data_IF_845853229148
#
_entry.id   IF_845853229148
#
_cell.length_a   1.000
_cell.length_b   1.000
_cell.length_c   1.000
_cell.angle_alpha   90.00
_cell.angle_beta   90.00
_cell.angle_gamma   90.00
#
_symmetry.space_group_name_H-M   'P 1'
#
loop_
_entity.id
_entity.type
_entity.pdbx_description
1 polymer ?
#
# COMPACT_ATOMS: atom_id res chain seq x y z
N UNK A 1 11.49 -24.77 6.04
CA UNK A 1 11.61 -23.76 5.55
C UNK A 1 11.65 -22.69 7.24
N UNK A 2 12.22 -21.64 6.40
CA UNK A 2 13.15 -20.57 7.30
C UNK A 2 11.85 -20.05 7.67
N UNK A 3 11.79 -19.66 9.16
CA UNK A 3 10.90 -18.92 10.18
C UNK A 3 10.50 -17.00 9.02
N UNK A 4 11.75 -16.34 8.58
CA UNK A 4 11.57 -15.72 7.12
C UNK A 4 10.79 -15.80 6.63
N UNK A 5 11.26 -16.59 5.48
CA UNK A 5 10.01 -17.11 4.43
C UNK A 5 8.99 -17.40 4.97
N UNK A 6 8.57 -17.99 5.59
CA UNK A 6 7.33 -17.82 5.92
C UNK A 6 6.49 -16.99 6.42
N UNK A 7 6.93 -16.04 7.27
CA UNK A 7 5.99 -15.08 7.21
C UNK A 7 6.34 -13.61 6.41
N UNK A 8 7.25 -13.68 5.39
CA UNK A 8 7.14 -12.60 4.11
C UNK A 8 6.24 -13.59 3.44
N UNK A 9 6.03 -14.78 2.82
CA UNK A 9 4.84 -15.18 2.38
C UNK A 9 3.64 -14.67 2.97
N UNK A 10 3.49 -14.92 4.35
CA UNK A 10 1.71 -14.76 4.77
C UNK A 10 1.62 -13.39 4.53
N UNK A 11 2.54 -12.31 4.42
CA UNK A 11 2.67 -10.91 4.73
C UNK A 11 2.57 -10.78 3.56
N UNK A 12 2.62 -11.40 2.65
CA UNK A 12 2.66 -11.47 1.00
C UNK A 12 1.29 -11.38 0.65
N UNK A 13 0.57 -12.44 1.16
CA UNK A 13 -1.13 -12.51 1.05
C UNK A 13 -1.82 -11.43 1.88
N UNK A 14 -1.76 -10.93 2.61
CA UNK A 14 -2.00 -9.91 3.71
C UNK A 14 -2.07 -8.51 2.90
N UNK A 15 -0.91 -8.25 2.04
CA UNK A 15 -0.43 -7.36 1.03
C UNK A 15 -1.35 -7.23 0.13
N UNK A 16 -1.55 -8.49 -0.87
CA UNK A 16 -2.87 -8.64 -1.81
C UNK A 16 -4.37 -8.60 -1.25
N UNK A 17 -4.64 -8.83 0.16
CA UNK A 17 -5.59 -8.80 0.15
C UNK A 17 -6.22 -7.44 0.95
N UNK A 18 -4.73 -6.52 1.01
CA UNK A 18 -4.91 -4.67 1.25
C UNK A 18 -5.05 -3.94 0.27
N UNK A 19 -4.40 -4.65 -1.08
CA UNK A 19 -4.68 -4.02 -2.33
C UNK A 19 -5.89 -4.18 -2.97
N UNK A 20 -6.52 -5.18 -2.55
CA UNK A 20 -7.94 -5.53 -3.42
C UNK A 20 -8.99 -4.87 -2.35
N UNK A 21 -8.75 -4.92 -0.91
CA UNK A 21 -10.16 -3.96 0.11
C UNK A 21 -9.41 -2.59 -0.28
N UNK A 22 -8.60 -1.68 -0.72
CA UNK A 22 -8.36 -0.69 -1.05
C UNK A 22 -9.10 -0.18 -2.20
N UNK A 23 -8.93 -1.39 -3.07
CA UNK A 23 -9.45 -0.77 -4.55
C UNK A 23 -11.01 -1.01 -4.26
N UNK A 24 -11.52 -2.18 -3.61
CA UNK A 24 -12.64 -1.85 -3.55
C UNK A 24 -13.14 -0.62 -2.72
N UNK A 25 -12.58 -0.10 -1.23
CA UNK A 25 -13.43 1.11 -0.99
C UNK A 25 -13.27 2.25 -1.89
N UNK A 26 -12.21 2.29 -2.82
CA UNK A 26 -11.92 3.27 -4.27
C UNK A 26 -13.08 3.50 -4.50
N UNK A 27 -13.44 2.09 -5.24
CA UNK A 27 -14.70 1.89 -6.19
C UNK A 27 -15.88 2.08 -5.84
N UNK A 28 -16.06 1.84 -4.07
CA UNK A 28 -17.13 2.73 -3.53
C UNK A 28 -17.13 3.99 -3.64
N UNK A 29 -16.47 4.61 -2.96
CA UNK A 29 -16.54 6.06 -2.91
C UNK A 29 -16.25 6.54 -4.27
N UNK A 30 -15.58 6.47 -5.35
CA UNK A 30 -15.99 7.14 -7.11
C UNK A 30 -17.23 6.42 -7.40
N UNK A 31 -17.91 5.63 -6.64
CA UNK A 31 -19.06 5.34 -6.70
C UNK A 31 -20.38 6.71 -6.73
N UNK A 32 -19.78 7.17 -5.32
CA UNK A 32 -20.27 8.12 -4.56
C UNK A 32 -19.96 9.52 -5.14
N UNK A 33 -18.88 9.83 -5.33
CA UNK A 33 -18.53 11.09 -5.63
C UNK A 33 -18.30 11.75 -7.10
N UNK A 34 -17.62 10.70 -7.59
CA UNK A 34 -17.07 11.09 -9.00
C UNK A 34 -17.71 10.83 -10.28
N UNK A 35 -18.43 9.37 -10.34
CA UNK A 35 -18.97 9.21 -11.59
C UNK A 35 -18.47 8.43 -12.72
N UNK A 36 -16.70 8.55 -12.53
CA UNK A 36 -15.63 8.28 -12.86
C UNK A 36 -15.50 7.18 -13.16
N UNK A 37 -15.83 5.96 -13.36
CA UNK A 37 -15.99 4.55 -12.47
C UNK A 37 -14.21 3.64 -12.95
N UNK A 38 -13.69 4.92 -13.83
CA UNK A 38 -12.42 4.42 -14.34
C UNK A 38 -10.97 4.20 -13.77
N UNK A 39 -11.24 5.07 -12.46
CA UNK A 39 -10.15 5.41 -11.75
C UNK A 39 -9.61 4.43 -10.71
N UNK A 40 -10.74 3.89 -10.30
CA UNK A 40 -10.47 2.83 -9.54
C UNK A 40 -9.56 1.77 -9.53
N UNK A 41 -10.12 1.07 -11.11
CA UNK A 41 -9.17 0.25 -11.87
C UNK A 41 -7.77 0.18 -12.17
N UNK A 42 -7.03 1.78 -12.04
CA UNK A 42 -5.68 2.04 -12.15
C UNK A 42 -4.89 1.97 -10.62
N UNK A 43 -5.67 1.84 -9.56
CA UNK A 43 -5.47 1.44 -8.51
C UNK A 43 -5.10 0.10 -7.78
N UNK A 44 -5.88 -0.95 -8.60
CA UNK A 44 -6.16 -2.54 -8.54
C UNK A 44 -4.73 -2.70 -9.51
N UNK A 45 -4.78 -2.23 -10.75
CA UNK A 45 -3.35 -2.47 -11.56
C UNK A 45 -1.87 -1.79 -11.10
N UNK A 46 -1.92 -0.56 -10.55
CA UNK A 46 -1.07 -0.34 -9.45
C UNK A 46 -0.65 -0.95 -8.33
N UNK A 47 -1.56 -1.98 -7.87
CA UNK A 47 -1.35 -2.86 -6.67
C UNK A 47 -0.86 -3.95 -7.14
N UNK A 48 -1.86 -4.59 -8.41
CA UNK A 48 -1.52 -5.71 -8.57
C UNK A 48 0.38 -5.84 -9.55
N UNK A 49 0.74 -4.98 -10.01
CA UNK A 49 1.81 -4.32 -10.64
C UNK A 49 2.81 -4.34 -9.35
N UNK A 50 2.51 -3.53 -8.81
CA UNK A 50 3.51 -3.63 -7.04
C UNK A 50 3.60 -5.35 -6.55
N UNK A 51 2.71 -5.90 -6.62
CA UNK A 51 2.72 -7.23 -5.92
C UNK A 51 3.66 -8.17 -6.82
N UNK A 52 3.97 -7.87 -7.89
CA UNK A 52 4.97 -8.95 -8.61
C UNK A 52 6.22 -8.42 -8.14
N UNK A 53 6.76 -7.01 -7.71
CA UNK A 53 8.05 -7.31 -6.86
C UNK A 53 8.65 -7.90 -6.30
N UNK A 54 7.37 -8.27 -5.23
CA UNK A 54 7.36 -9.10 -4.01
C UNK A 54 7.92 -10.87 -4.80
N UNK A 55 7.89 -11.10 -6.02
CA UNK A 55 8.29 -12.68 -6.17
C UNK A 55 9.64 -12.76 -7.04
N UNK A 56 10.48 -13.09 -6.27
CA UNK A 56 12.05 -13.10 -6.74
C UNK A 56 12.40 -13.73 -8.18
N UNK A 57 11.72 -14.99 -8.30
CA UNK A 57 11.67 -15.81 -9.53
C UNK A 57 11.49 -15.01 -10.70
N UNK A 58 10.37 -13.62 -10.84
CA UNK A 58 10.49 -13.28 -11.98
C UNK A 58 11.64 -12.10 -12.35
N UNK A 59 12.13 -11.69 -10.94
CA UNK A 59 13.34 -10.60 -11.14
C UNK A 59 14.57 -11.19 -12.24
N UNK A 60 14.89 -12.70 -11.76
CA UNK A 60 15.90 -13.59 -12.25
C UNK A 60 16.15 -13.48 -14.14
N UNK A 61 14.89 -13.57 -14.30
CA UNK A 61 15.16 -13.69 -16.12
C UNK A 61 14.74 -12.81 -16.74
N UNK A 62 14.42 -11.70 -16.40
CA UNK A 62 13.89 -10.07 -16.97
C UNK A 62 14.21 -9.53 -17.03
N UNK A 63 15.22 -9.16 -15.23
CA UNK A 63 15.00 -8.30 -14.56
C UNK A 63 14.74 -6.40 -14.71
N UNK A 64 15.27 -6.02 -15.94
CA UNK A 64 15.00 -4.79 -15.97
C UNK A 64 14.09 -4.28 -16.82
N UNK A 65 12.69 -4.97 -17.56
CA UNK A 65 11.43 -4.66 -17.49
C UNK A 65 11.03 -4.95 -16.32
N UNK A 66 11.25 -5.87 -15.57
CA UNK A 66 10.35 -6.17 -14.73
C UNK A 66 10.06 -5.00 -13.65
N UNK A 67 11.54 -4.23 -13.19
CA UNK A 67 11.76 -3.43 -13.14
C UNK A 67 10.70 -2.00 -13.22
N UNK A 68 10.87 -1.74 -14.30
CA UNK A 68 10.08 -0.36 -15.30
C UNK A 68 8.44 -0.84 -14.64
N UNK A 69 7.54 -1.76 -14.74
CA UNK A 69 6.91 -2.18 -14.61
C UNK A 69 6.61 -1.73 -13.49
N UNK A 70 7.51 -2.17 -12.44
CA UNK A 70 7.16 -1.80 -10.71
C UNK A 70 7.14 -0.33 -10.61
N UNK A 71 8.27 0.62 -11.00
CA UNK A 71 8.23 2.56 -11.28
C UNK A 71 6.86 2.44 -11.33
N UNK A 72 6.04 1.64 -12.38
CA UNK A 72 4.55 2.12 -12.83
C UNK A 72 3.60 2.18 -11.58
N UNK A 73 3.60 1.32 -11.02
CA UNK A 73 2.83 1.00 -9.91
C UNK A 73 2.31 1.99 -9.12
N UNK A 74 3.92 2.56 -8.49
CA UNK A 74 3.29 3.99 -7.52
C UNK A 74 2.88 5.13 -8.00
N UNK A 75 3.34 5.67 -9.98
CA UNK A 75 3.24 6.24 -10.41
C UNK A 75 1.63 6.07 -10.85
N UNK A 76 0.95 5.28 -10.71
CA UNK A 76 -0.33 5.09 -11.15
C UNK A 76 -1.08 5.20 -10.17
N UNK A 77 -0.85 4.94 -8.95
CA UNK A 77 -1.69 4.70 -7.59
C UNK A 77 -1.39 6.68 -7.24
N UNK A 78 -0.36 7.22 -7.35
CA UNK A 78 -0.33 8.80 -6.84
C UNK A 78 -0.56 9.44 -7.99
N UNK A 79 -1.10 9.02 -9.52
CA UNK A 79 -1.95 9.79 -10.48
C UNK A 79 -3.28 9.54 -9.92
N UNK A 80 -3.64 8.66 -9.71
CA UNK A 80 -5.46 8.33 -9.14
C UNK A 80 -5.49 9.23 -7.86
N UNK A 81 -4.43 8.90 -6.61
CA UNK A 81 -4.83 9.32 -5.42
C UNK A 81 -5.05 11.37 -5.83
N UNK A 82 -4.12 11.46 -6.65
CA UNK A 82 -3.74 13.19 -6.97
C UNK A 82 -5.50 13.70 -7.96
N UNK A 83 -5.86 13.04 -8.79
CA UNK A 83 -6.83 13.16 -10.00
C UNK A 83 -7.97 13.28 -9.06
N UNK A 84 -8.19 12.11 -8.39
CA UNK A 84 -9.49 11.48 -7.23
C UNK A 84 -9.74 12.99 -6.64
N UNK A 85 -9.00 13.69 -6.11
CA UNK A 85 -9.51 14.52 -4.79
C UNK A 85 -9.82 13.62 -3.49
N UNK A 86 -9.05 12.17 -3.44
CA UNK A 86 -9.55 11.93 -2.55
C UNK A 86 -8.74 11.90 -1.18
N UNK A 87 -7.50 12.12 -1.39
CA UNK A 87 -6.27 11.80 -0.51
C UNK A 87 -5.48 12.96 -0.87
N UNK A 88 -5.33 13.78 -0.17
CA UNK A 88 -4.00 14.66 0.20
C UNK A 88 -2.70 14.73 0.64
N UNK A 89 -1.87 15.41 -0.38
CA UNK A 89 -0.50 14.92 0.06
C UNK A 89 -0.08 15.39 1.29
N UNK A 90 0.58 14.87 2.47
CA UNK A 90 0.87 15.20 3.57
C UNK A 90 2.43 15.16 3.24
N UNK A 91 3.08 16.29 4.49
CA UNK A 91 4.61 15.73 4.55
C UNK A 91 5.05 14.56 4.84
N UNK A 92 3.94 14.16 6.38
CA UNK A 92 4.23 12.65 6.58
C UNK A 92 4.11 11.42 5.57
N UNK A 93 3.21 11.77 4.24
CA UNK A 93 4.06 10.61 3.02
C UNK A 93 5.09 10.79 2.66
N UNK A 94 5.04 12.14 2.09
CA UNK A 94 6.94 12.62 1.52
C UNK A 94 7.99 12.35 2.14
N UNK A 95 7.36 12.50 4.16
CA UNK A 95 9.22 11.94 4.89
C UNK A 95 9.04 10.76 4.36
N UNK A 96 7.93 9.66 4.32
CA UNK A 96 7.91 7.99 4.38
C UNK A 96 8.43 7.86 3.18
N UNK A 97 8.04 8.02 1.34
CA UNK A 97 8.63 8.00 0.90
C UNK A 97 10.19 8.29 0.77
N UNK A 98 10.68 9.39 1.01
CA UNK A 98 11.56 9.71 0.88
C UNK A 98 12.41 8.74 1.76
N UNK A 99 12.16 8.16 2.86
CA UNK A 99 12.92 6.95 3.53
C UNK A 99 13.05 5.89 2.99
N UNK A 100 11.93 5.14 2.22
CA UNK A 100 11.84 4.02 1.54
C UNK A 100 13.03 4.50 0.42
N UNK A 101 12.98 5.37 -0.24
CA UNK A 101 13.89 5.57 -1.71
C UNK A 101 15.41 5.68 -0.79
N UNK A 102 15.43 6.43 0.63
CA UNK A 102 16.69 6.65 1.02
C UNK A 102 17.23 5.20 1.15
N UNK A 103 16.51 4.31 1.68
CA UNK A 103 17.06 2.76 1.94
C UNK A 103 18.03 2.14 0.81
N UNK A 104 17.56 2.83 -0.38
CA UNK A 104 18.62 1.90 -1.72
C UNK A 104 19.93 2.13 -1.79
N UNK A 105 20.20 3.50 -0.53
CA UNK A 105 21.36 3.64 -0.36
C UNK A 105 22.99 2.19 0.54
N UNK A 106 21.54 1.40 1.08
CA UNK A 106 21.84 0.64 2.45
C UNK A 106 21.70 -1.25 1.36
N UNK A 107 21.04 -0.86 0.20
CA UNK A 107 20.74 -2.11 -0.64
C UNK A 107 21.98 -2.47 -1.72
N UNK A 108 22.65 -1.64 -1.93
CA UNK A 108 24.17 -1.11 -3.32
C UNK A 108 23.18 -0.93 -4.72
N UNK A 109 22.23 -0.42 -4.45
CA UNK A 109 20.61 0.51 -5.78
C UNK A 109 21.03 -0.86 -6.96
N UNK A 110 21.01 -2.03 -6.85
CA UNK A 110 20.76 -2.97 -7.97
C UNK A 110 19.11 -3.09 -8.55
N UNK A 111 19.02 -3.45 -9.95
CA UNK A 111 17.50 -3.82 -10.16
C UNK A 111 16.35 -4.35 -9.06
N UNK A 112 17.03 -5.28 -8.53
CA UNK A 112 16.14 -6.01 -7.45
C UNK A 112 15.63 -5.10 -6.10
N UNK A 113 17.12 -4.10 -5.65
CA UNK A 113 16.81 -3.15 -5.06
C UNK A 113 15.79 -2.36 -4.98
N UNK A 114 16.02 -2.13 -6.44
CA UNK A 114 15.24 -1.12 -7.08
C UNK A 114 13.78 -1.48 -6.80
N UNK A 115 13.50 -2.40 -7.58
CA UNK A 115 11.68 -3.10 -7.50
C UNK A 115 11.19 -3.26 -6.00
N UNK A 116 11.99 -3.71 -5.21
CA UNK A 116 11.62 -3.83 -3.78
C UNK A 116 11.15 -2.04 -3.13
N UNK A 117 11.93 -1.50 -3.22
CA UNK A 117 11.65 0.07 -2.55
C UNK A 117 10.57 0.48 -4.03
N UNK A 118 10.43 0.18 -4.90
CA UNK A 118 9.06 0.76 -5.64
C UNK A 118 7.70 0.49 -5.19
N UNK A 119 8.73 -1.06 -4.72
CA UNK A 119 6.93 -1.49 -5.05
C UNK A 119 6.51 -1.36 -3.12
N UNK A 120 7.82 -1.24 -2.23
CA UNK A 120 7.22 -0.47 -0.80
C UNK A 120 6.54 1.05 -1.25
N UNK A 121 6.72 1.61 -1.72
CA UNK A 121 6.58 2.91 -2.03
C UNK A 121 5.04 2.90 -2.08
N UNK A 122 4.51 2.28 -3.29
CA UNK A 122 3.39 1.76 -3.53
C UNK A 122 2.64 1.09 -2.49
N UNK A 123 3.10 0.41 -1.48
CA UNK A 123 2.34 0.22 -0.24
C UNK A 123 2.15 0.77 0.71
N UNK A 124 3.13 1.92 0.89
CA UNK A 124 2.98 3.20 1.50
C UNK A 124 1.95 4.21 1.10
N UNK A 125 1.61 4.50 0.12
CA UNK A 125 1.08 5.46 -0.74
C UNK A 125 -0.51 4.59 -0.64
N UNK A 126 -0.72 3.73 -0.64
CA UNK A 126 -2.18 2.66 -0.62
C UNK A 126 -2.45 2.82 1.44
N UNK A 127 -1.26 2.77 2.02
CA UNK A 127 -1.82 3.22 3.54
C UNK A 127 -2.16 4.21 3.87
N UNK A 128 -1.47 5.38 3.30
CA UNK A 128 -1.56 7.00 3.42
C UNK A 128 -3.06 7.24 3.00
N UNK A 129 -3.31 6.28 1.89
CA UNK A 129 -4.74 6.75 1.19
C UNK A 129 -6.06 6.25 2.50
N UNK A 130 -5.55 5.55 2.41
CA UNK A 130 -6.64 5.08 3.67
C UNK A 130 -6.50 5.97 5.35
N UNK A 131 -5.60 6.50 5.06
CA UNK A 131 -5.61 7.67 6.12
C UNK A 131 -6.28 9.07 6.01
N UNK A 132 -5.99 9.22 4.89
CA UNK A 132 -6.35 10.49 4.19
C UNK A 132 -7.63 10.46 3.57
N UNK A 133 -8.64 9.62 3.73
CA UNK A 133 -9.69 9.49 3.03
C UNK A 133 -10.74 10.60 3.88
N UNK A 134 -11.34 11.57 3.14
CA UNK A 134 -12.03 13.05 3.30
C UNK A 134 -13.66 12.70 4.72
N UNK A 135 -13.16 11.76 4.84
CA UNK A 135 -14.50 11.24 5.66
C UNK A 135 -14.05 10.16 6.68
N UNK A 136 -12.77 10.17 6.81
CA UNK A 136 -12.42 8.84 7.59
C UNK A 136 -12.08 9.21 9.33
N UNK A 137 -12.88 7.97 10.09
CA UNK A 137 -12.80 8.36 11.56
C UNK A 137 -11.75 8.99 11.49
N UNK A 138 -11.08 9.63 12.87
CA UNK A 138 -9.71 9.98 13.13
C UNK A 138 -8.55 8.61 13.90
N UNK A 139 -9.77 7.64 14.52
CA UNK A 139 -8.80 6.54 15.02
C UNK A 139 -8.74 5.58 13.72
N UNK A 140 -9.56 5.29 13.08
CA UNK A 140 -9.21 4.70 11.89
C UNK A 140 -7.89 5.33 11.07
N UNK A 141 -8.16 6.47 10.78
CA UNK A 141 -6.85 7.26 10.36
C UNK A 141 -5.40 6.79 10.78
N UNK A 142 -5.44 7.18 12.10
CA UNK A 142 -4.43 6.90 13.37
C UNK A 142 -3.92 5.81 12.96
N UNK A 143 -4.48 4.52 13.18
CA UNK A 143 -4.19 3.57 12.59
C UNK A 143 -3.49 3.63 11.22
N UNK A 144 -3.84 3.53 10.36
CA UNK A 144 -3.57 3.17 9.21
C UNK A 144 -2.18 3.85 8.93
N UNK A 145 -1.80 5.46 9.76
CA UNK A 145 -0.60 6.08 9.98
C UNK A 145 0.56 5.15 10.68
N UNK A 146 0.28 4.71 11.55
CA UNK A 146 0.65 3.87 12.16
C UNK A 146 1.62 2.47 11.45
N UNK A 147 0.16 2.51 10.72
CA UNK A 147 0.81 0.90 9.70
C UNK A 147 1.71 1.75 8.14
N UNK A 148 1.63 2.67 8.23
CA UNK A 148 2.82 3.50 7.23
C UNK A 148 3.67 3.47 7.59
N UNK A 149 3.92 4.13 9.10
CA UNK A 149 5.36 4.08 9.79
C UNK A 149 5.74 2.66 10.04
N UNK A 150 4.92 1.70 10.42
CA UNK A 150 5.49 1.12 10.79
C UNK A 150 6.04 -0.53 9.37
N UNK A 151 5.60 0.09 8.34
CA UNK A 151 6.25 -0.44 7.18
C UNK A 151 7.11 0.52 6.10
N UNK A 152 7.18 1.70 6.83
CA UNK A 152 8.76 2.67 6.24
C UNK A 152 9.71 2.12 7.08
N UNK A 153 9.43 1.80 8.60
CA UNK A 153 10.72 1.23 9.31
C UNK A 153 10.98 0.14 9.03
N UNK A 154 10.32 -0.80 8.63
CA UNK A 154 10.37 -2.46 8.10
C UNK A 154 11.18 -1.81 6.93
N UNK A 155 10.73 -1.52 5.92
CA UNK A 155 11.85 -1.18 4.89
C UNK A 155 13.36 -0.87 5.06
N UNK A 156 13.46 0.34 5.99
CA UNK A 156 14.67 0.83 5.78
C UNK A 156 15.40 0.03 6.96
N UNK A 157 14.71 -0.90 8.00
CA UNK A 157 15.81 -1.54 8.57
C UNK A 157 15.91 -3.09 7.78
N UNK A 158 14.87 -3.91 7.14
CA UNK A 158 15.04 -4.33 6.27
C UNK A 158 16.32 -4.47 5.53
N UNK A 159 16.39 -3.51 4.42
CA UNK A 159 18.02 -3.01 3.51
C UNK A 159 18.80 -3.03 4.13
N UNK A 160 19.09 -2.30 6.04
CA UNK A 160 20.28 -2.78 6.43
C UNK A 160 21.09 -4.07 7.46
N UNK A 161 19.83 -4.75 7.28
CA UNK A 161 20.24 -6.00 7.94
C UNK A 161 19.12 -7.16 7.71
N UNK A 162 19.40 -7.55 6.47
CA UNK A 162 18.61 -8.39 5.63
C UNK A 162 18.64 -9.78 6.52
N UNK A 163 17.97 -10.78 7.02
CA UNK A 163 17.70 -12.10 7.33
C UNK A 163 17.67 -12.31 9.42
N UNK A 164 17.06 -11.07 9.44
CA UNK A 164 16.92 -11.29 11.27
C UNK A 164 15.53 -11.17 11.46
N UNK A 165 15.39 -12.77 12.59
CA UNK A 165 13.77 -13.03 12.26
C UNK A 165 13.08 -12.12 12.87
N UNK A 166 13.28 -11.00 13.82
CA UNK A 166 12.39 -9.76 14.37
C UNK A 166 12.32 -8.76 13.32
N UNK A 167 12.76 -8.87 12.07
CA UNK A 167 12.73 -7.53 11.28
C UNK A 167 10.92 -7.45 10.54
N UNK A 168 11.04 -8.72 10.21
CA UNK A 168 9.38 -9.32 9.43
C UNK A 168 8.62 -9.03 10.17
N UNK A 169 8.43 -9.29 11.86
CA UNK A 169 7.38 -8.45 12.45
C UNK A 169 6.42 -7.46 12.52
N UNK A 170 7.68 -6.57 12.20
CA UNK A 170 7.23 -5.31 12.01
C UNK A 170 6.52 -4.98 10.21
N UNK A 171 6.47 -5.91 9.64
CA UNK A 171 6.21 -6.39 7.89
C UNK A 171 4.69 -6.70 8.64
N UNK A 172 4.52 -7.70 9.40
CA UNK A 172 3.17 -8.45 9.85
C UNK A 172 2.46 -7.61 10.83
N UNK A 173 3.01 -6.79 11.78
CA UNK A 173 2.28 -6.21 12.26
C UNK A 173 1.62 -4.79 11.38
N UNK A 174 2.52 -4.22 10.38
CA UNK A 174 2.16 -3.02 9.69
C UNK A 174 0.81 -3.40 9.05
N UNK A 175 0.71 -4.51 8.36
CA UNK A 175 -0.15 -5.70 7.29
C UNK A 175 -1.43 -5.54 8.37
N UNK A 176 -1.06 -6.24 9.50
CA UNK A 176 -2.52 -6.75 10.65
C UNK A 176 -3.24 -5.19 10.72
N UNK A 177 -2.47 -3.96 11.30
CA UNK A 177 -3.16 -2.06 11.04
C UNK A 177 -3.36 -1.86 10.24
N UNK A 178 -3.06 -2.04 9.09
CA UNK A 178 -3.42 -1.59 7.48
C UNK A 178 -5.01 -2.60 7.57
N UNK A 179 -4.99 -4.22 7.10
CA UNK A 179 -6.13 -4.60 7.02
C UNK A 179 -7.23 -4.00 7.98
N UNK A 180 -6.99 -3.85 9.10
CA UNK A 180 -7.60 -3.50 10.52
C UNK A 180 -8.49 -2.05 9.84
N UNK A 181 -7.66 -1.53 9.67
CA UNK A 181 -8.11 -0.32 9.12
C UNK A 181 -8.90 -0.28 8.22
N UNK A 182 -8.49 -1.02 7.06
CA UNK A 182 -9.14 -1.45 5.70
C UNK A 182 -10.68 -1.90 6.01
N UNK A 183 -10.84 -2.98 6.76
CA UNK A 183 -12.07 -3.54 7.15
C UNK A 183 -13.01 -2.57 8.25
N UNK A 184 -12.51 -2.33 9.25
CA UNK A 184 -13.44 -0.91 9.42
C UNK A 184 -13.81 0.10 8.97
N UNK A 185 -12.79 0.74 7.97
CA UNK A 185 -12.99 1.74 6.81
C UNK A 185 -14.60 1.64 5.98
N UNK A 186 -14.54 0.08 5.42
CA UNK A 186 -15.60 -0.52 4.68
C UNK A 186 -16.71 -1.25 5.47
N UNK A 187 -16.84 -1.15 6.72
CA UNK A 187 -18.08 -1.35 7.83
C UNK A 187 -18.51 0.64 8.02
N UNK A 188 -17.57 0.95 8.45
CA UNK A 188 -18.19 2.80 8.48
C UNK A 188 -18.84 3.16 6.81
N UNK A 189 -18.10 2.67 6.02
CA UNK A 189 -19.06 3.04 4.33
C UNK A 189 -19.91 2.26 4.13
N UNK A 190 -20.06 0.96 4.46
CA UNK A 190 -21.44 0.22 4.14
C UNK A 190 -22.60 1.24 5.07
N UNK A 191 -21.89 1.00 6.45
CA UNK A 191 -23.02 1.91 7.20
C UNK A 191 -23.51 2.99 6.73
N UNK A 192 -22.49 4.22 6.36
CA UNK A 192 -23.05 5.74 5.82
C UNK A 192 -23.86 5.47 4.54
N UNK A 193 -23.79 4.65 3.42
CA UNK A 193 -24.57 4.15 2.44
C UNK A 193 -25.92 3.30 2.62
N UNK A 194 -26.41 2.75 3.75
CA UNK A 194 -27.11 1.85 3.65
C UNK A 194 -28.26 3.30 4.65
N UNK A 195 -27.36 4.58 5.22
CA UNK A 195 -28.35 5.56 5.95
C UNK A 195 -28.34 6.58 4.61
N UNK A 196 -27.77 6.91 3.97
CA UNK A 196 -28.20 7.41 2.59
C UNK A 196 -29.29 7.32 1.83
N UNK A 197 -29.49 6.22 1.64
CA UNK A 197 -30.29 5.26 1.08
C UNK A 197 -31.77 4.57 1.57
N UNK A 198 -31.83 5.56 2.50
CA UNK A 198 -33.00 5.58 3.41
C UNK A 198 -33.51 6.93 3.50
N UNK A 199 -32.85 7.96 3.30
CA UNK A 199 -33.19 9.67 3.81
C UNK A 199 -33.44 10.17 2.28
N UNK A 200 -33.59 8.82 0.86
CA UNK A 200 -34.24 9.11 0.07
C UNK A 200 -35.71 8.18 -0.35
N UNK A 201 -36.12 7.79 0.72
CA UNK A 201 -37.74 7.10 0.29
C UNK A 201 -38.58 7.99 1.65
#
# INVERSE_FOLDING_TARGET
MDLYFGIMAVGGLMTLMGIVLTWNLSRLVEKFRVGKGKLSWLILLGGLITAMGFMPLILSEGGHLVVWALIIGPVLIGYVLSESGLVRATLEMLLQVSLAVFSLVFMGGDYLATAEVFSAISIILLMNAVASYVHCPSNISRISRAAAWLFTLFVLLNARRHGTAYIPILYLLSQLLWLYALVKLHLVAKDKFNKTGQESL
#
